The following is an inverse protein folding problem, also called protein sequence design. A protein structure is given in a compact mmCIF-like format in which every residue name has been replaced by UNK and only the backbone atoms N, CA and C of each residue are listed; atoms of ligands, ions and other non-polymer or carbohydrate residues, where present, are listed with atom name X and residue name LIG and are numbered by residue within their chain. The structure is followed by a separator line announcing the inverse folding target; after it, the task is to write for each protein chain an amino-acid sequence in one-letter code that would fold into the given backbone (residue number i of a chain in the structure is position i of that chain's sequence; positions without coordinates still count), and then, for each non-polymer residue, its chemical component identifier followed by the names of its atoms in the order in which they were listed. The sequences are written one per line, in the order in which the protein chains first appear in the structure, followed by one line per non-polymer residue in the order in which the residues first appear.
data_IF_133492187128
#
_entry.id   IF_133492187128
#
_cell.length_a   1.000
_cell.length_b   1.000
_cell.length_c   1.000
_cell.angle_alpha   90.00
_cell.angle_beta   90.00
_cell.angle_gamma   90.00
#
_symmetry.space_group_name_H-M   'P 1'
#
loop_
_entity.id
_entity.type
_entity.pdbx_description
1 polymer ?
#
# COMPACT_ATOMS: atom_id res chain seq x y z
N UNK A 1 -11.76 3.84 15.39
CA UNK A 1 -12.84 4.15 14.39
C UNK A 1 -12.13 4.17 13.26
N UNK A 2 -12.84 3.89 11.84
CA UNK A 2 -12.37 3.93 10.95
C UNK A 2 -12.77 5.17 9.94
N UNK A 3 -11.63 5.56 9.62
CA UNK A 3 -12.16 6.88 8.75
C UNK A 3 -11.11 7.38 7.82
N UNK A 4 -11.47 8.43 6.38
CA UNK A 4 -10.34 9.54 5.85
C UNK A 4 -9.73 10.44 6.60
N UNK A 5 -8.42 11.05 6.49
CA UNK A 5 -8.35 11.37 6.85
C UNK A 5 -8.19 13.34 6.41
N UNK A 6 -9.59 13.66 6.31
CA UNK A 6 -10.19 14.51 6.45
C UNK A 6 -10.06 15.56 7.43
N UNK A 7 -9.71 16.78 7.21
CA UNK A 7 -9.93 17.67 8.13
C UNK A 7 -11.66 17.41 8.92
N UNK A 8 -12.76 17.36 8.42
CA UNK A 8 -13.74 17.13 8.88
C UNK A 8 -13.85 15.85 10.09
N UNK A 9 -13.22 14.97 9.84
CA UNK A 9 -12.63 13.51 10.55
C UNK A 9 -11.92 13.93 12.03
N UNK A 10 -10.77 14.63 11.31
CA UNK A 10 -9.02 14.48 12.36
C UNK A 10 -8.93 15.79 12.92
N UNK A 11 -10.07 16.65 12.64
CA UNK A 11 -9.49 18.10 13.50
C UNK A 11 -9.64 18.11 14.92
N UNK A 12 -8.61 18.68 15.35
CA UNK A 12 -8.31 18.87 16.30
C UNK A 12 -9.08 19.49 17.29
N UNK A 13 -10.08 20.45 16.63
CA UNK A 13 -11.02 21.02 17.34
C UNK A 13 -12.27 20.27 17.71
N UNK A 14 -12.40 19.96 16.56
CA UNK A 14 -13.85 20.26 16.00
C UNK A 14 -14.11 18.22 14.91
N UNK A 15 -13.00 17.57 14.78
CA UNK A 15 -13.38 17.08 14.32
C UNK A 15 -13.99 15.40 14.63
N UNK A 16 -14.93 14.49 13.48
CA UNK A 16 -15.50 13.50 14.11
C UNK A 16 -15.16 12.89 15.34
N UNK A 17 -14.26 12.37 14.85
CA UNK A 17 -13.41 11.59 15.63
C UNK A 17 -13.50 12.01 17.06
N UNK A 18 -12.71 13.18 17.35
CA UNK A 18 -12.73 14.15 18.81
C UNK A 18 -14.09 13.86 19.33
N UNK A 19 -15.35 14.44 18.75
CA UNK A 19 -15.99 14.50 19.32
C UNK A 19 -16.88 13.34 19.51
N UNK A 20 -16.72 12.16 19.14
CA UNK A 20 -17.10 10.82 19.25
C UNK A 20 -16.38 10.35 20.30
N UNK A 21 -15.18 10.36 20.61
CA UNK A 21 -15.12 9.87 21.56
C UNK A 21 -14.67 10.72 23.05
N UNK A 22 -14.93 12.00 22.51
CA UNK A 22 -15.86 13.28 24.11
C UNK A 22 -17.41 12.02 24.09
N UNK A 23 -18.09 12.07 23.20
CA UNK A 23 -19.47 11.51 23.93
C UNK A 23 -19.11 10.31 24.52
N UNK A 24 -18.48 9.43 23.89
CA UNK A 24 -17.95 8.29 24.72
C UNK A 24 -17.38 8.14 25.94
N UNK A 25 -16.95 9.14 26.00
CA UNK A 25 -15.92 9.35 27.28
C UNK A 25 -14.69 8.37 27.29
N UNK A 26 -13.88 7.80 26.43
CA UNK A 26 -12.86 6.95 25.87
C UNK A 26 -12.34 7.34 24.80
N UNK A 27 -11.31 6.99 24.93
CA UNK A 27 -10.25 7.14 23.31
C UNK A 27 -11.04 5.84 22.61
N UNK A 28 -10.75 5.84 21.45
CA UNK A 28 -11.05 4.98 20.71
C UNK A 28 -9.65 4.81 19.49
N UNK A 29 -9.65 3.29 18.94
CA UNK A 29 -8.74 2.78 18.69
C UNK A 29 -8.74 3.52 17.00
N UNK A 30 -8.01 4.43 16.37
CA UNK A 30 -8.38 5.38 15.21
C UNK A 30 -7.29 4.51 14.58
N UNK A 31 -7.82 4.52 13.17
CA UNK A 31 -7.98 3.06 11.60
C UNK A 31 -7.77 4.13 10.87
N UNK A 32 -6.92 5.57 10.79
CA UNK A 32 -7.12 6.40 9.63
C UNK A 32 -6.70 5.23 7.64
N UNK A 33 -7.28 6.61 7.00
CA UNK A 33 -6.97 5.62 5.75
C UNK A 33 -6.87 4.43 5.35
N UNK A 34 -7.81 3.81 5.84
CA UNK A 34 -8.03 2.19 5.47
C UNK A 34 -8.53 1.97 4.17
N UNK A 35 -8.42 2.84 3.38
CA UNK A 35 -8.59 2.72 1.47
C UNK A 35 -7.30 2.76 1.14
N UNK A 36 -6.25 3.00 1.72
CA UNK A 36 -4.77 3.40 0.74
C UNK A 36 -3.92 3.05 1.31
N UNK A 37 -3.85 1.58 2.21
CA UNK A 37 -2.74 0.93 2.70
C UNK A 37 -1.80 0.62 2.26
N UNK A 38 -1.72 -0.08 0.95
CA UNK A 38 -0.94 -0.14 -0.24
C UNK A 38 -0.49 0.88 -0.72
N UNK A 39 -1.32 1.83 -0.80
CA UNK A 39 -0.56 2.76 -1.43
C UNK A 39 0.64 3.66 -0.74
N UNK A 40 -0.15 3.65 0.81
CA UNK A 40 1.42 4.07 2.08
C UNK A 40 2.29 3.53 1.78
N UNK A 41 2.06 1.72 1.69
CA UNK A 41 3.57 0.43 1.70
C UNK A 41 4.41 1.30 0.70
N UNK A 42 3.67 1.22 -0.45
CA UNK A 42 4.41 1.80 -1.75
C UNK A 42 5.07 2.88 -2.11
N UNK A 43 4.52 3.95 -1.34
CA UNK A 43 5.03 5.07 -0.81
C UNK A 43 6.45 5.37 -0.10
N UNK A 44 6.20 4.58 0.67
CA UNK A 44 7.46 4.35 1.70
C UNK A 44 8.58 3.78 1.32
N UNK A 45 8.36 2.19 0.73
CA UNK A 45 9.10 1.74 -0.09
C UNK A 45 9.80 2.33 -1.39
N UNK A 46 9.27 3.24 -2.06
CA UNK A 46 9.82 3.95 -2.87
C UNK A 46 10.56 5.42 -2.16
N UNK A 47 10.04 5.86 -1.66
CA UNK A 47 10.52 6.90 -0.59
C UNK A 47 12.27 6.33 -0.18
N UNK A 48 12.02 5.25 0.34
CA UNK A 48 13.37 4.39 0.69
C UNK A 48 14.52 4.14 -0.34
N UNK A 49 13.45 3.45 -1.75
CA UNK A 49 14.46 2.89 -2.41
C UNK A 49 15.06 3.84 -3.70
N UNK A 50 14.57 4.74 -4.11
CA UNK A 50 14.62 6.03 -4.59
C UNK A 50 15.21 7.32 -3.77
N UNK A 51 15.37 7.36 -2.48
CA UNK A 51 16.07 8.14 -1.83
C UNK A 51 15.28 9.66 -2.34
N UNK A 52 14.04 9.49 -2.01
CA UNK A 52 13.66 10.95 -2.23
C UNK A 52 12.39 11.08 -1.25
N UNK A 53 12.29 11.71 0.00
CA UNK A 53 11.06 11.56 0.72
C UNK A 53 10.24 12.63 -0.04
N UNK A 54 9.36 12.27 -0.14
CA UNK A 54 7.55 13.12 -0.31
C UNK A 54 7.57 13.47 1.06
N UNK A 55 7.61 15.07 0.99
CA UNK A 55 6.86 15.22 2.57
C UNK A 55 5.83 16.33 2.17
N UNK A 56 5.28 16.72 0.71
CA UNK A 56 3.82 17.14 0.74
C UNK A 56 2.78 15.53 0.82
N UNK A 57 1.51 16.44 1.08
CA UNK A 57 -0.04 15.93 1.29
C UNK A 57 0.09 14.89 0.16
N UNK A 58 0.39 14.98 -1.05
CA UNK A 58 0.40 14.16 -2.54
C UNK A 58 1.78 13.92 -2.46
N UNK A 59 1.60 12.29 -3.13
CA UNK A 59 2.71 11.70 -3.84
C UNK A 59 3.02 11.67 -4.75
N UNK A 60 3.54 12.90 -5.38
CA UNK A 60 3.61 13.24 -6.93
C UNK A 60 3.77 12.06 -8.10
N UNK A 61 4.31 10.96 -7.42
CA UNK A 61 4.63 9.77 -8.13
C UNK A 61 3.53 9.12 -8.56
N UNK A 62 2.64 9.12 -7.58
CA UNK A 62 1.46 7.99 -8.21
C UNK A 62 0.33 9.08 -8.81
N UNK A 63 0.90 10.00 -8.47
CA UNK A 63 -0.02 11.30 -9.69
C UNK A 63 0.56 10.55 -10.98
N UNK A 64 2.01 11.18 -11.02
CA UNK A 64 2.50 10.44 -12.54
C UNK A 64 2.28 9.33 -13.39
N UNK A 65 2.13 8.43 -12.29
CA UNK A 65 1.63 7.16 -12.50
C UNK A 65 0.00 7.19 -13.64
N UNK A 66 -0.44 7.27 -12.79
CA UNK A 66 -2.10 7.90 -12.65
C UNK A 66 -2.38 8.80 -13.93
N UNK A 67 -1.74 9.24 -14.42
CA UNK A 67 -1.65 10.85 -15.31
C UNK A 67 -1.05 9.04 -16.72
N UNK A 68 0.34 9.06 -16.74
CA UNK A 68 0.40 7.97 -17.72
C UNK A 68 0.30 6.11 -17.86
N UNK A 69 -0.74 5.98 -17.05
CA UNK A 69 -1.41 4.88 -16.80
C UNK A 69 -1.76 3.81 -17.92
N UNK A 70 -2.48 4.80 -19.16
CA UNK A 70 -3.27 3.95 -20.09
C UNK A 70 -2.08 4.18 -20.77
N UNK A 71 -0.89 4.98 -21.23
CA UNK A 71 0.61 4.39 -21.37
C UNK A 71 1.49 3.78 -21.40
N UNK A 72 1.10 2.55 -20.51
CA UNK A 72 2.23 2.06 -19.51
C UNK A 72 1.70 0.61 -20.19
N UNK A 73 2.89 -0.45 -20.48
CA UNK A 73 2.47 -1.64 -20.93
C UNK A 73 2.32 -2.48 -20.10
N UNK A 74 1.13 -2.60 -19.10
CA UNK A 74 1.11 -3.94 -18.21
C UNK A 74 1.48 -4.95 -18.33
N UNK A 75 1.93 -5.41 -19.48
CA UNK A 75 2.34 -6.93 -19.96
C UNK A 75 3.94 -6.94 -19.68
N UNK A 76 4.28 -5.90 -20.38
CA UNK A 76 5.68 -5.67 -19.76
C UNK A 76 6.04 -5.22 -18.28
N UNK A 77 6.87 -6.16 -17.47
CA UNK A 77 6.85 -6.43 -16.24
C UNK A 77 8.09 -7.00 -15.68
N UNK A 78 9.12 -6.50 -15.38
CA UNK A 78 10.37 -6.93 -14.68
C UNK A 78 10.28 -7.73 -13.20
N UNK A 79 10.76 -8.78 -12.85
CA UNK A 79 10.92 -9.25 -11.30
C UNK A 79 12.11 -8.47 -10.65
N UNK A 80 11.98 -8.57 -9.17
CA UNK A 80 13.56 -7.84 -8.74
C UNK A 80 14.77 -8.27 -9.34
N UNK A 81 15.90 -7.62 -9.71
CA UNK A 81 17.18 -8.24 -9.96
C UNK A 81 17.64 -8.47 -8.53
N UNK A 82 18.17 -10.02 -8.25
CA UNK A 82 18.88 -10.57 -7.37
C UNK A 82 19.92 -9.93 -7.01
N UNK A 83 20.57 -8.45 -7.15
CA UNK A 83 21.56 -7.46 -6.73
C UNK A 83 20.91 -6.64 -6.03
N UNK A 84 19.22 -6.18 -6.00
CA UNK A 84 18.41 -5.50 -5.53
C UNK A 84 17.87 -6.26 -4.41
N UNK A 85 18.35 -7.39 -4.28
CA UNK A 85 17.77 -8.16 -2.85
C UNK A 85 18.85 -8.27 -2.20
N UNK A 86 18.21 -7.83 -0.65
CA UNK A 86 19.21 -8.51 0.45
C UNK A 86 19.05 -9.50 0.82
N UNK A 87 20.70 -9.84 1.23
CA UNK A 87 21.01 -11.56 1.56
C UNK A 87 20.09 -12.09 2.14
N UNK A 88 19.37 -11.55 3.23
CA UNK A 88 18.19 -11.65 4.28
C UNK A 88 16.67 -12.52 3.25
N UNK A 89 16.74 -11.58 2.20
CA UNK A 89 15.48 -11.64 1.29
C UNK A 89 16.04 -12.88 0.46
N UNK A 90 16.90 -13.00 -0.27
CA UNK A 90 17.84 -14.01 -1.03
C UNK A 90 17.43 -15.69 -1.05
N UNK A 91 17.97 -15.58 0.93
CA UNK A 91 18.06 -16.82 1.59
C UNK A 91 16.60 -17.61 1.79
N UNK A 92 15.82 -16.06 2.25
CA UNK A 92 14.50 -16.90 2.24
C UNK A 92 13.67 -16.78 1.50
N UNK A 93 13.81 -16.48 -0.02
CA UNK A 93 12.97 -15.53 -0.64
C UNK A 93 11.79 -16.93 -1.32
N UNK A 94 12.42 -18.20 -0.80
CA UNK A 94 11.31 -19.02 -1.30
C UNK A 94 10.10 -19.63 -0.31
N UNK A 95 10.30 -19.25 1.18
CA UNK A 95 9.95 -19.06 2.33
C UNK A 95 9.18 -17.96 2.45
N UNK A 96 9.31 -17.40 1.84
CA UNK A 96 8.59 -15.84 1.89
C UNK A 96 7.55 -15.56 0.56
N UNK A 97 7.79 -16.30 -0.77
CA UNK A 97 6.85 -16.90 -1.61
C UNK A 97 5.50 -17.97 -1.06
N UNK A 98 6.42 -19.06 -0.17
CA UNK A 98 5.54 -20.14 -0.01
C UNK A 98 4.66 -19.23 1.23
N UNK A 99 4.84 -18.42 1.97
CA UNK A 99 3.75 -17.72 2.96
C UNK A 99 3.16 -16.73 2.13
N UNK A 100 4.08 -15.58 1.16
CA UNK A 100 2.83 -14.88 0.44
C UNK A 100 1.41 -15.79 -0.14
N UNK A 101 2.20 -16.67 -0.92
CA UNK A 101 1.00 -17.88 -1.50
C UNK A 101 0.12 -18.36 -0.63
N UNK A 102 0.32 -18.43 0.80
CA UNK A 102 -0.61 -19.13 1.78
C UNK A 102 -1.32 -17.69 2.58
N UNK A 103 -1.20 -16.79 2.24
CA UNK A 103 -1.38 -15.93 2.80
C UNK A 103 -2.76 -15.76 1.47
N UNK A 104 -2.53 -15.49 0.55
CA UNK A 104 -3.50 -15.35 -0.86
C UNK A 104 -4.56 -16.60 -0.42
N UNK A 105 -4.34 -17.69 -0.06
CA UNK A 105 -5.15 -18.40 -0.32
C UNK A 105 -6.16 -18.59 1.12
N UNK A 106 -5.80 -17.59 1.86
CA UNK A 106 -6.92 -17.23 2.84
C UNK A 106 -7.80 -15.83 2.85
N UNK A 107 -8.77 -15.36 3.48
CA UNK A 107 -9.59 -14.26 3.24
C UNK A 107 -8.83 -13.22 3.60
N UNK A 108 -8.55 -12.37 2.33
CA UNK A 108 -8.48 -10.92 2.77
C UNK A 108 -9.30 -9.98 2.93
N UNK A 109 -9.51 -8.89 4.45
CA UNK A 109 -10.53 -8.28 4.51
C UNK A 109 -10.55 -7.14 3.21
N UNK A 110 -9.62 -7.00 2.19
CA UNK A 110 -9.66 -5.81 1.24
C UNK A 110 -8.67 -6.32 0.14
N UNK A 111 -9.46 -5.63 -0.74
CA UNK A 111 -8.99 -5.56 -2.36
C UNK A 111 -7.03 -5.07 -2.34
N UNK A 112 -6.86 -4.59 -1.52
CA UNK A 112 -5.56 -3.51 -1.82
C UNK A 112 -4.67 -4.41 -0.85
N UNK A 113 -5.28 -5.83 -0.05
CA UNK A 113 -4.30 -6.42 0.67
C UNK A 113 -3.74 -7.49 -0.10
N UNK A 114 -4.77 -8.15 -1.35
CA UNK A 114 -4.46 -8.97 -1.83
C UNK A 114 -3.52 -8.57 -3.04
N UNK A 115 -3.56 -7.15 -3.75
CA UNK A 115 -3.23 -7.11 -4.23
C UNK A 115 -1.82 -6.66 -3.67
N UNK A 116 -1.31 -6.00 -2.85
CA UNK A 116 -0.01 -6.27 -2.01
C UNK A 116 0.64 -7.37 -2.34
N UNK A 117 0.19 -8.59 -1.61
CA UNK A 117 0.57 -9.92 -1.69
C UNK A 117 0.62 -10.51 -3.14
N UNK A 118 -0.35 -9.98 -4.09
CA UNK A 118 0.26 -10.47 -5.40
C UNK A 118 1.30 -9.45 -6.03
N UNK A 119 1.76 -8.51 -5.72
CA UNK A 119 2.60 -7.94 -6.86
C UNK A 119 4.02 -8.40 -5.85
N UNK A 120 3.95 -8.65 -4.54
CA UNK A 120 5.24 -9.54 -3.82
C UNK A 120 5.66 -10.44 -4.41
N UNK A 121 4.44 -11.39 -4.87
CA UNK A 121 5.09 -12.70 -5.39
C UNK A 121 5.67 -12.64 -6.81
N UNK A 122 4.59 -10.95 -7.69
CA UNK A 122 5.22 -11.20 -8.64
C UNK A 122 6.94 -10.40 -8.71
N UNK A 123 7.19 -10.29 -8.05
CA UNK A 123 8.64 -9.02 -7.34
C UNK A 123 9.46 -10.07 -7.03
N UNK A 124 9.28 -11.40 -6.62
CA UNK A 124 10.32 -12.08 -6.38
C UNK A 124 10.57 -13.60 -7.29
N UNK A 125 9.40 -13.34 -8.18
CA UNK A 125 9.71 -13.78 -9.42
C UNK A 125 8.83 -15.01 -9.60
N UNK A 126 7.53 -15.25 -9.16
CA UNK A 126 6.42 -16.08 -9.29
C UNK A 126 5.16 -15.44 -9.74
N UNK A 127 4.84 -16.33 -10.36
CA UNK A 127 3.14 -16.17 -10.75
C UNK A 127 1.85 -15.96 -9.61
N UNK A 128 0.86 -15.48 -9.30
CA UNK A 128 -0.09 -15.50 -8.55
C UNK A 128 -1.66 -16.43 -9.15
N UNK A 129 -2.01 -16.73 -8.15
CA UNK A 129 -3.21 -17.71 -8.57
C UNK A 129 -3.88 -17.07 -9.54
N UNK A 130 -3.90 -15.76 -9.60
CA UNK A 130 -5.26 -15.04 -10.51
C UNK A 130 -4.93 -14.42 -11.64
N UNK A 131 -3.66 -14.95 -11.83
CA UNK A 131 -2.54 -14.07 -12.81
C UNK A 131 -1.89 -12.90 -12.33
N UNK A 132 -1.51 -12.35 -13.34
CA UNK A 132 -0.25 -10.95 -13.45
C UNK A 132 -1.73 -10.19 -13.68
N UNK A 133 -2.10 -9.18 -12.91
CA UNK A 133 -3.15 -8.02 -12.99
C UNK A 133 -2.00 -6.98 -12.18
N UNK A 134 -2.03 -5.46 -12.65
CA UNK A 134 -1.62 -4.22 -12.00
C UNK A 134 -2.92 -3.32 -11.96
N UNK A 135 -3.63 -3.03 -11.23
CA UNK A 135 -4.57 -1.88 -10.98
C UNK A 135 -3.71 -0.42 -10.80
N UNK A 136 -4.64 0.76 -11.66
CA UNK A 136 -4.35 1.57 -11.31
C UNK A 136 -4.31 2.64 -9.92
N UNK A 137 -2.99 3.08 -9.73
CA UNK A 137 -2.93 3.74 -8.29
C UNK A 137 -4.30 4.35 -7.90
N UNK A 138 -4.82 4.23 -6.61
CA UNK A 138 -5.22 5.21 -6.76
C UNK A 138 -4.44 6.70 -5.53
N UNK A 139 -5.78 7.67 -5.38
CA UNK A 139 -4.99 8.93 -5.03
C UNK A 139 -4.28 9.17 -3.96
N UNK A 140 -3.20 9.08 -3.84
CA UNK A 140 -2.30 8.73 -2.33
C UNK A 140 -2.84 10.44 -1.42
N UNK A 141 -3.88 9.98 -0.97
CA UNK A 141 -3.60 11.31 0.29
C UNK A 141 -2.83 10.64 1.38
N UNK A 142 -1.84 10.93 1.39
CA UNK A 142 -0.74 11.28 3.01
C UNK A 142 -1.77 11.55 4.21
N UNK A 143 -1.78 10.82 5.15
CA UNK A 143 -2.40 11.40 6.03
C UNK A 143 -1.07 12.31 6.49
N UNK A 144 -2.14 13.52 7.51
CA UNK A 144 -1.05 14.36 8.19
C UNK A 144 -1.08 13.98 9.46
#
# INVERSE_FOLDING_TARGET
MCFETTASNTGSRSGACLLIEQQLGRDLLNVACRHHVLELIAAKAYAVCLNTPSSGPQILLFTRFQDKWDLIDQDQHEIMPDDHLTEAIRDSRNNLIAGLKLHLSQFQPRDDYCELLELSVIVLGEMPARGIRFRRPEAPHLAR
#
